data_IF_792849564517
#
_entry.id   IF_792849564517
#
_cell.length_a   1.000
_cell.length_b   1.000
_cell.length_c   1.000
_cell.angle_alpha   90.00
_cell.angle_beta   90.00
_cell.angle_gamma   90.00
#
_symmetry.space_group_name_H-M   'P 1'
#
loop_
_entity.id
_entity.type
_entity.pdbx_description
1 polymer ?
#
# COMPACT_ATOMS: atom_id res chain seq x y z
N UNK A 1 10.62 -14.86 -3.72
CA UNK A 1 11.91 -14.27 -4.25
C UNK A 1 12.22 -13.46 -2.67
N UNK A 2 13.17 -13.29 -2.35
CA UNK A 2 14.17 -13.00 -1.61
C UNK A 2 13.94 -11.39 -1.43
N UNK A 3 13.59 -10.41 -2.39
CA UNK A 3 13.12 -9.25 -1.74
C UNK A 3 12.26 -8.84 -2.95
N UNK A 4 11.15 -7.92 -2.59
CA UNK A 4 10.16 -7.34 -3.57
C UNK A 4 9.77 -5.94 -3.70
N UNK A 5 10.47 -5.78 -4.95
CA UNK A 5 10.41 -4.51 -5.10
C UNK A 5 9.35 -4.05 -5.81
N UNK A 6 8.80 -2.61 -5.46
CA UNK A 6 7.55 -2.07 -5.55
C UNK A 6 7.80 -0.86 -6.68
N UNK A 7 7.20 -0.62 -7.71
CA UNK A 7 7.29 0.29 -8.26
C UNK A 7 6.44 1.30 -8.84
N UNK A 8 6.10 2.61 -9.02
CA UNK A 8 5.14 3.09 -9.12
C UNK A 8 5.15 4.39 -9.27
N UNK A 9 4.19 5.61 -10.03
CA UNK A 9 4.63 6.93 -9.99
C UNK A 9 3.28 7.69 -9.63
N UNK A 10 2.98 8.67 -9.28
CA UNK A 10 1.96 9.41 -8.91
C UNK A 10 0.97 8.40 -7.95
N UNK A 11 -0.55 8.36 -8.59
CA UNK A 11 -1.48 7.66 -8.31
C UNK A 11 -1.10 5.96 -8.13
N UNK A 12 -0.28 5.39 -8.94
CA UNK A 12 0.36 4.08 -8.44
C UNK A 12 1.36 4.12 -7.76
N UNK A 13 1.81 5.08 -7.56
CA UNK A 13 2.61 5.10 -6.06
C UNK A 13 2.30 4.97 -4.60
N UNK A 14 0.92 5.21 -4.80
CA UNK A 14 0.54 5.34 -3.46
C UNK A 14 -0.47 3.77 -3.38
N UNK A 15 -0.83 3.08 -4.22
CA UNK A 15 -1.03 1.54 -4.63
C UNK A 15 0.08 1.02 -4.34
N UNK A 16 1.18 1.07 -4.79
CA UNK A 16 2.56 0.56 -4.69
C UNK A 16 3.09 0.49 -2.93
N UNK A 17 2.88 1.46 -2.34
CA UNK A 17 3.19 1.99 -1.32
C UNK A 17 2.00 1.21 0.17
N UNK A 18 0.90 1.28 -0.39
CA UNK A 18 0.12 0.53 0.17
C UNK A 18 0.51 -1.34 0.12
N UNK A 19 0.62 -1.79 -0.87
CA UNK A 19 1.13 -2.75 -0.97
C UNK A 19 2.68 -3.06 0.02
N UNK A 20 3.48 -2.65 -0.18
CA UNK A 20 4.66 -2.30 0.83
C UNK A 20 4.10 -2.63 2.25
N UNK A 21 3.53 -1.26 2.82
CA UNK A 21 3.26 -1.52 3.97
C UNK A 21 2.83 -2.84 4.57
N UNK A 22 1.44 -3.52 3.47
CA UNK A 22 1.07 -4.60 4.04
C UNK A 22 1.96 -5.31 4.02
N UNK A 23 3.05 -5.74 2.97
CA UNK A 23 4.05 -6.89 2.69
C UNK A 23 5.39 -6.87 4.24
N UNK A 24 5.77 -5.84 4.55
CA UNK A 24 6.51 -5.88 5.53
C UNK A 24 6.41 -5.75 6.52
N UNK A 25 4.68 -5.54 6.98
CA UNK A 25 3.71 -6.06 8.73
C UNK A 25 3.86 -7.48 8.27
N UNK A 26 3.67 -8.69 7.46
CA UNK A 26 3.44 -9.49 6.81
C UNK A 26 4.91 -10.25 7.06
N UNK A 27 5.72 -9.57 7.10
CA UNK A 27 7.28 -10.25 7.41
C UNK A 27 8.02 -10.54 6.22
N UNK A 28 7.71 -9.62 5.06
CA UNK A 28 8.23 -10.00 3.84
C UNK A 28 9.24 -8.66 3.73
N UNK A 29 10.41 -9.18 3.18
CA UNK A 29 11.35 -8.00 2.70
C UNK A 29 10.92 -7.35 1.22
N UNK A 30 10.27 -6.13 1.68
CA UNK A 30 9.75 -5.35 0.31
C UNK A 30 10.46 -4.15 0.58
N UNK A 31 10.58 -3.28 -0.45
CA UNK A 31 11.49 -1.87 -0.78
C UNK A 31 10.66 -1.32 -1.68
N UNK A 32 10.23 0.26 -1.69
CA UNK A 32 8.99 1.21 -2.14
C UNK A 32 9.84 2.43 -1.70
N UNK A 33 10.02 3.15 -2.96
CA UNK A 33 10.55 4.33 -2.95
C UNK A 33 9.51 5.24 -3.79
N UNK A 34 9.41 6.64 -3.33
CA UNK A 34 8.21 7.64 -4.01
C UNK A 34 9.06 8.12 -4.53
N UNK A 35 10.66 7.95 -4.77
CA UNK A 35 11.49 9.04 -5.71
C UNK A 35 11.61 8.26 -6.75
N UNK A 36 11.72 8.76 -8.08
CA UNK A 36 11.88 7.72 -9.19
C UNK A 36 13.29 7.10 -9.39
N UNK A 37 14.00 8.14 -9.17
CA UNK A 37 15.44 7.87 -9.69
C UNK A 37 16.06 6.88 -8.24
N UNK A 38 15.70 7.43 -7.07
CA UNK A 38 15.82 6.42 -5.93
C UNK A 38 15.71 5.12 -6.49
N UNK A 39 14.28 4.98 -6.90
CA UNK A 39 13.38 3.39 -7.22
C UNK A 39 14.23 2.60 -8.16
N UNK A 40 14.54 3.54 -9.47
CA UNK A 40 15.58 3.30 -10.50
C UNK A 40 16.84 2.84 -9.99
N UNK A 41 18.05 3.38 -9.23
CA UNK A 41 19.06 2.76 -8.57
C UNK A 41 18.95 1.71 -7.61
N UNK A 42 17.96 1.29 -6.96
CA UNK A 42 17.85 0.30 -6.05
C UNK A 42 17.42 -1.05 -7.03
N UNK A 43 16.54 -0.41 -8.07
CA UNK A 43 16.25 -1.49 -9.37
C UNK A 43 17.48 -2.20 -9.62
N UNK A 44 18.45 -1.59 -9.92
CA UNK A 44 19.83 -1.53 -10.56
C UNK A 44 20.32 -3.07 -9.77
N UNK A 45 20.10 -3.19 -8.66
CA UNK A 45 20.51 -4.01 -8.11
C UNK A 45 20.18 -4.97 -7.64
N UNK A 46 18.83 -4.84 -8.48
CA UNK A 46 18.17 -6.41 -8.10
C UNK A 46 18.98 -7.65 -9.10
N UNK A 47 18.32 -8.62 -8.55
CA UNK A 47 18.89 -10.25 -9.62
C UNK A 47 17.94 -11.30 -9.33
N UNK A 48 18.01 -11.96 -10.06
CA UNK A 48 17.00 -13.47 -10.04
C UNK A 48 16.19 -14.11 -9.43
N UNK A 49 17.00 -13.48 -7.83
CA UNK A 49 16.18 -14.66 -6.81
C UNK A 49 15.24 -13.29 -6.33
N UNK A 50 15.08 -11.73 -6.47
CA UNK A 50 13.94 -11.00 -6.43
C UNK A 50 13.08 -10.93 -7.25
N UNK A 51 12.30 -10.12 -7.10
CA UNK A 51 10.88 -9.72 -7.70
C UNK A 51 10.75 -8.52 -8.04
N UNK A 52 10.33 -8.16 -8.97
CA UNK A 52 9.90 -6.47 -8.92
C UNK A 52 8.14 -6.72 -9.60
N UNK A 53 7.28 -5.62 -8.88
CA UNK A 53 5.91 -5.50 -9.27
C UNK A 53 5.88 -3.97 -9.34
N UNK A 54 4.94 -3.79 -10.76
CA UNK A 54 5.14 -2.12 -11.27
C UNK A 54 3.65 -1.95 -11.51
N UNK A 55 3.55 -0.89 -10.93
CA UNK A 55 2.20 -0.16 -11.16
C UNK A 55 2.58 0.66 -12.43
N UNK A 56 1.17 0.98 -13.27
CA UNK A 56 1.26 1.51 -14.18
C UNK A 56 0.50 1.45 -15.09
N UNK A 57 -0.94 1.86 -14.37
CA UNK A 57 -2.18 2.15 -15.38
C UNK A 57 -1.68 2.14 -17.17
N UNK A 58 -1.17 3.60 -17.54
CA UNK A 58 -1.56 3.38 -18.82
C UNK A 58 -0.24 2.22 -19.58
N UNK A 59 1.04 2.14 -18.72
CA UNK A 59 2.14 1.25 -18.89
C UNK A 59 3.14 1.86 -20.17
N UNK A 60 2.99 3.39 -20.16
CA UNK A 60 3.49 4.54 -20.43
C UNK A 60 4.20 5.29 -19.65
N UNK A 61 4.42 5.29 -18.23
CA UNK A 61 5.44 5.79 -17.61
C UNK A 61 7.15 5.70 -18.02
N UNK A 62 7.79 6.89 -18.32
CA UNK A 62 9.16 5.98 -18.64
C UNK A 62 9.74 5.80 -17.84
N UNK A 63 9.52 6.35 -16.13
CA UNK A 63 10.57 5.72 -14.85
C UNK A 63 10.37 4.41 -14.49
N UNK A 64 9.29 3.97 -14.91
CA UNK A 64 8.28 2.79 -14.57
C UNK A 64 8.34 1.53 -15.52
N UNK A 65 8.67 2.44 -16.97
CA UNK A 65 9.19 1.51 -18.03
C UNK A 65 10.60 0.99 -18.21
N UNK A 66 11.39 1.81 -17.41
CA UNK A 66 12.82 1.93 -17.42
C UNK A 66 13.51 1.21 -16.33
N UNK A 67 12.59 1.54 -15.05
CA UNK A 67 12.85 0.49 -14.16
C UNK A 67 12.34 -1.36 -14.28
N UNK A 68 11.44 -1.18 -14.95
CA UNK A 68 10.80 -2.88 -15.75
C UNK A 68 12.31 -3.50 -16.83
N UNK A 69 12.26 -2.37 -17.92
CA UNK A 69 13.49 -3.22 -18.09
C UNK A 69 14.82 -3.12 -17.42
N UNK A 70 14.93 -2.90 -17.06
CA UNK A 70 16.08 -2.61 -15.98
C UNK A 70 16.44 -4.33 -15.13
N UNK A 71 15.38 -4.52 -14.59
CA UNK A 71 15.39 -5.68 -13.94
C UNK A 71 15.00 -7.03 -14.39
N UNK A 72 14.12 -6.40 -15.96
CA UNK A 72 14.90 -7.22 -17.00
C UNK A 72 16.23 -7.80 -17.46
N UNK A 73 16.57 -6.78 -17.99
CA UNK A 73 18.13 -7.22 -17.70
C UNK A 73 18.88 -7.93 -16.45
N UNK A 74 18.92 -7.74 -15.67
CA UNK A 74 19.28 -8.26 -14.26
C UNK A 74 18.63 -10.10 -14.40
N UNK A 75 17.55 -9.82 -15.04
CA UNK A 75 16.65 -11.33 -14.86
C UNK A 75 15.80 -11.31 -13.99
N UNK A 76 15.37 -10.64 -13.05
CA UNK A 76 14.54 -10.45 -12.50
C UNK A 76 13.46 -10.56 -12.66
N UNK A 77 12.46 -11.57 -11.97
CA UNK A 77 11.07 -11.37 -12.64
C UNK A 77 10.29 -10.14 -12.85
N UNK A 78 9.57 -9.45 -13.50
CA UNK A 78 8.63 -8.41 -13.52
C UNK A 78 7.31 -8.64 -13.90
N UNK A 79 6.49 -8.73 -12.64
CA UNK A 79 5.39 -8.35 -12.61
C UNK A 79 4.72 -7.07 -12.98
N UNK A 80 4.07 -6.93 -13.75
CA UNK A 80 3.49 -5.47 -14.42
C UNK A 80 1.69 -5.60 -13.95
N UNK A 81 1.14 -4.49 -13.35
CA UNK A 81 -0.33 -4.66 -13.06
C UNK A 81 -0.62 -3.36 -14.29
N UNK A 82 -1.14 -3.29 -15.53
CA UNK A 82 -1.04 -2.46 -16.56
C UNK A 82 -2.69 -3.10 -17.21
N UNK A 83 -3.05 -1.88 -17.81
CA UNK A 83 -4.04 -2.18 -18.70
C UNK A 83 -3.71 -3.20 -20.11
N UNK A 84 -4.64 -3.82 -20.58
CA UNK A 84 -4.74 -4.91 -21.44
C UNK A 84 -4.21 -4.33 -23.00
N UNK A 85 -4.00 -3.26 -23.01
CA UNK A 85 -3.32 -2.50 -24.64
C UNK A 85 -1.86 -2.92 -24.71
N UNK A 86 -1.61 -2.75 -25.98
CA UNK A 86 0.10 -3.05 -25.89
C UNK A 86 0.58 -1.64 -25.47
N UNK A 87 1.46 -2.08 -24.84
CA UNK A 87 2.62 -0.80 -24.02
C UNK A 87 3.88 -1.16 -23.55
N UNK A 88 5.05 -0.45 -23.58
CA UNK A 88 6.43 -0.90 -23.09
C UNK A 88 6.25 -1.48 -21.81
N UNK A 89 5.71 -0.82 -20.97
CA UNK A 89 5.75 -1.79 -19.68
C UNK A 89 5.28 -3.37 -19.57
N UNK A 90 4.19 -3.94 -20.66
CA UNK A 90 4.06 -4.71 -21.32
C UNK A 90 5.12 -5.93 -21.54
N UNK A 91 6.04 -5.30 -22.45
CA UNK A 91 6.96 -5.81 -23.27
C UNK A 91 8.23 -5.99 -22.36
N UNK A 92 8.50 -5.61 -21.42
CA UNK A 92 9.53 -5.38 -20.20
C UNK A 92 8.88 -6.14 -19.49
N UNK A 93 7.66 -7.02 -19.28
CA UNK A 93 7.33 -7.83 -18.22
C UNK A 93 7.06 -8.90 -18.22
N UNK A 94 7.75 -9.78 -17.34
CA UNK A 94 7.90 -11.44 -17.37
C UNK A 94 6.10 -12.26 -17.01
N UNK A 95 5.25 -11.34 -16.34
CA UNK A 95 4.09 -11.62 -16.22
C UNK A 95 3.25 -10.71 -16.11
N UNK A 96 1.56 -10.41 -16.87
CA UNK A 96 1.04 -9.04 -16.92
C UNK A 96 0.04 -9.02 -16.16
N UNK A 97 -0.58 -8.77 -14.99
CA UNK A 97 -2.18 -8.71 -14.62
C UNK A 97 -2.76 -7.58 -15.37
N UNK A 98 -3.33 -8.21 -16.24
CA UNK A 98 -4.25 -7.11 -17.10
C UNK A 98 -5.34 -6.42 -16.10
N UNK A 99 -5.50 -5.25 -16.30
CA UNK A 99 -6.81 -4.40 -16.18
C UNK A 99 -7.49 -4.16 -16.84
N UNK A 100 -8.50 -3.66 -16.45
CA UNK A 100 -9.86 -3.35 -17.70
C UNK A 100 -9.44 -1.74 -18.37
N UNK A 101 -9.85 -1.66 -19.49
CA UNK A 101 -9.63 -0.45 -19.96
C UNK A 101 -11.01 0.56 -19.66
N UNK A 102 -11.13 1.18 -18.51
CA UNK A 102 -12.17 1.52 -18.11
C UNK A 102 -11.53 3.06 -17.62
N UNK A 103 -10.80 3.86 -17.75
CA UNK A 103 -10.33 5.07 -17.91
C UNK A 103 -9.75 5.73 -19.50
N UNK A 104 -10.28 6.91 -20.09
CA UNK A 104 -9.54 7.08 -21.00
C UNK A 104 -8.02 7.64 -20.54
N UNK A 105 -7.30 7.66 -21.76
CA UNK A 105 -6.32 8.71 -21.46
C UNK A 105 -6.17 9.93 -20.52
N UNK A 106 -6.92 10.52 -20.86
CA UNK A 106 -7.13 12.21 -20.26
C UNK A 106 -7.81 11.45 -18.98
N UNK A 107 -7.45 11.34 -17.66
CA UNK A 107 -7.83 11.01 -16.56
C UNK A 107 -8.67 12.50 -15.79
N UNK A 108 -9.64 12.38 -15.39
CA UNK A 108 -10.43 13.25 -14.17
C UNK A 108 -9.28 12.55 -12.33
N UNK A 109 -8.07 12.74 -12.12
CA UNK A 109 -7.74 12.35 -10.79
C UNK A 109 -7.76 10.39 -10.65
N UNK A 110 -7.10 10.20 -11.89
CA UNK A 110 -6.92 8.38 -11.97
C UNK A 110 -7.63 7.53 -11.23
N UNK A 111 -8.99 8.13 -10.52
CA UNK A 111 -9.93 7.25 -9.62
C UNK A 111 -10.21 5.98 -9.46
N UNK A 112 -10.43 5.54 -11.31
CA UNK A 112 -11.09 4.23 -11.27
C UNK A 112 -9.75 3.41 -11.47
N UNK A 113 -9.08 3.89 -12.27
CA UNK A 113 -7.33 2.98 -12.66
C UNK A 113 -6.71 2.78 -10.51
N UNK A 114 -6.86 3.78 -10.11
CA UNK A 114 -6.43 3.65 -8.81
C UNK A 114 -7.19 2.50 -7.72
N UNK A 115 -8.60 2.42 -8.29
CA UNK A 115 -9.02 1.26 -7.75
C UNK A 115 -8.93 0.05 -7.57
N UNK A 116 -8.87 -0.51 -9.29
CA UNK A 116 -8.80 -1.08 -9.64
C UNK A 116 -7.36 -1.97 -9.53
N UNK A 117 -6.27 -1.09 -9.34
CA UNK A 117 -4.68 -1.56 -9.35
C UNK A 117 -4.50 -1.86 -7.68
N UNK A 118 -5.58 -0.95 -6.95
CA UNK A 118 -5.54 -1.41 -5.40
C UNK A 118 -6.47 -2.73 -4.94
N UNK A 119 -7.40 -3.08 -5.96
CA UNK A 119 -8.25 -4.33 -5.75
C UNK A 119 -6.92 -5.63 -6.61
N UNK A 120 -6.27 -5.20 -7.09
CA UNK A 120 -5.22 -6.39 -7.67
C UNK A 120 -3.95 -6.75 -6.71
N UNK A 121 -3.31 -5.25 -6.03
CA UNK A 121 -2.36 -5.12 -5.40
C UNK A 121 -3.05 -5.95 -3.87
N UNK A 122 -4.00 -6.30 -3.38
CA UNK A 122 -4.85 -6.89 -2.43
C UNK A 122 -4.82 -8.02 -2.75
N UNK A 123 -5.51 -8.63 -3.93
CA UNK A 123 -4.99 -10.02 -4.21
C UNK A 123 -3.54 -10.65 -4.46
N UNK A 124 -2.93 -9.58 -5.00
CA UNK A 124 -1.59 -9.95 -4.56
C UNK A 124 -0.74 -10.53 -3.43
N UNK A 125 -1.17 -9.86 -2.45
CA UNK A 125 -1.31 -9.84 -1.18
C UNK A 125 -1.62 -10.82 -0.61
N UNK A 126 -2.95 -10.91 -0.87
CA UNK A 126 -3.22 -12.34 -0.46
C UNK A 126 -3.14 -13.72 -1.09
N UNK A 127 -2.72 -13.77 -2.32
CA UNK A 127 -1.67 -14.85 -2.61
C UNK A 127 -0.36 -15.36 -1.83
N UNK A 128 0.24 -13.81 -1.80
CA UNK A 128 1.86 -14.00 -1.58
C UNK A 128 1.67 -14.71 0.20
N UNK A 129 0.30 -14.21 1.08
CA UNK A 129 0.70 -14.57 2.67
C UNK A 129 -0.28 -15.47 2.47
N UNK A 130 -1.25 -16.30 1.49
CA UNK A 130 -1.72 -17.67 1.64
C UNK A 130 -1.04 -18.70 2.00
N UNK A 131 0.43 -19.10 1.76
CA UNK A 131 1.08 -20.53 2.00
C UNK A 131 1.78 -20.14 3.27
N UNK A 132 1.61 -18.93 3.84
CA UNK A 132 2.39 -19.02 5.28
C UNK A 132 1.34 -18.17 6.27
N UNK A 133 0.22 -18.32 6.18
CA UNK A 133 -0.63 -17.33 7.17
C UNK A 133 -0.34 -17.94 8.68
N UNK A 134 0.50 -18.51 8.92
CA UNK A 134 0.11 -19.07 10.60
C UNK A 134 1.20 -18.06 10.96
N UNK A 135 2.43 -18.36 9.72
CA UNK A 135 3.84 -17.70 10.00
C UNK A 135 3.45 -15.99 10.07
N UNK A 136 2.82 -15.39 9.13
CA UNK A 136 1.79 -13.94 8.86
C UNK A 136 1.05 -13.23 10.13
N UNK A 137 0.37 -14.21 10.89
CA UNK A 137 -0.62 -14.01 11.75
C UNK A 137 0.04 -13.69 12.95
N UNK A 138 1.28 -14.82 13.04
CA UNK A 138 2.62 -14.51 14.28
C UNK A 138 2.81 -13.31 14.29
N UNK A 139 3.65 -12.81 12.95
CA UNK A 139 4.24 -11.53 12.75
C UNK A 139 3.34 -10.35 13.07
N UNK A 140 2.14 -10.34 12.56
CA UNK A 140 1.17 -9.32 12.59
C UNK A 140 0.62 -9.21 14.72
N UNK A 141 0.67 -10.67 15.07
CA UNK A 141 0.23 -10.65 16.64
C UNK A 141 1.73 -9.31 17.06
N UNK A 142 3.17 -9.70 16.39
CA UNK A 142 4.48 -9.41 17.42
C UNK A 142 4.54 -7.90 17.42
N UNK A 143 4.10 -7.11 15.73
CA UNK A 143 4.40 -5.93 14.78
C UNK A 143 3.14 -4.89 15.78
N UNK A 144 1.98 -5.91 16.26
CA UNK A 144 0.65 -5.44 17.01
C UNK A 144 0.83 -4.74 18.40
N UNK A 145 1.95 -5.67 18.70
CA UNK A 145 2.29 -5.31 20.57
C UNK A 145 3.52 -4.11 20.31
N UNK A 146 4.42 -4.53 19.69
CA UNK A 146 5.79 -3.39 19.22
C UNK A 146 4.67 -1.88 19.58
N UNK A 147 3.79 -1.73 18.38
CA UNK A 147 2.83 -0.68 17.60
C UNK A 147 1.67 -0.20 19.06
N UNK A 148 1.17 -1.16 19.49
CA UNK A 148 0.33 -1.17 20.77
C UNK A 148 1.19 -0.05 22.20
N UNK A 149 2.06 -0.12 22.36
CA UNK A 149 2.59 0.82 22.70
C UNK A 149 2.22 2.34 22.28
N UNK A 150 2.43 2.83 21.14
CA UNK A 150 1.75 4.05 20.94
C UNK A 150 0.36 4.35 20.46
N UNK A 151 -0.08 3.38 21.27
CA UNK A 151 -2.01 3.87 21.16
C UNK A 151 -2.18 4.53 22.57
N UNK A 152 -2.36 6.30 22.51
CA UNK A 152 -3.13 6.58 23.81
C UNK A 152 -4.42 5.82 24.24
N UNK A 153 -4.65 5.47 25.01
CA UNK A 153 -5.19 4.40 26.12
C UNK A 153 -6.23 5.65 26.07
N UNK A 154 -7.61 5.04 25.29
CA UNK A 154 -8.97 5.59 25.07
C UNK A 154 -9.64 5.93 26.87
N UNK A 155 -9.27 5.04 27.81
CA UNK A 155 -10.13 4.96 28.84
C UNK A 155 -10.02 6.39 29.82
N UNK A 156 -9.03 7.32 29.10
CA UNK A 156 -8.74 8.18 30.08
C UNK A 156 -9.52 9.51 29.32
N UNK A 157 -9.96 9.21 27.76
CA UNK A 157 -10.75 10.05 27.18
C UNK A 157 -12.62 9.85 27.44
N UNK A 158 -12.82 9.09 27.70
CA UNK A 158 -14.01 8.42 27.88
C UNK A 158 -14.67 8.77 29.30
N UNK A 159 -13.75 8.60 30.43
CA UNK A 159 -14.15 8.67 31.72
C UNK A 159 -14.16 10.40 32.18
N UNK A 160 -13.09 11.33 30.78
CA UNK A 160 -12.87 12.33 30.77
C UNK A 160 -14.64 13.18 30.50
N UNK A 161 -14.90 12.53 29.48
CA UNK A 161 -16.39 12.97 29.25
C UNK A 161 -17.29 12.88 30.21
N UNK A 162 -17.44 11.45 30.66
CA UNK A 162 -18.60 11.24 31.77
C UNK A 162 -18.60 12.27 32.49
N UNK A 163 -17.05 12.35 33.11
CA UNK A 163 -16.80 13.22 34.87
C UNK A 163 -17.05 14.72 33.91
N UNK A 164 -17.29 15.56 32.92
CA UNK A 164 -17.41 17.13 32.67
C UNK A 164 -18.99 16.86 32.28
N UNK A 165 -19.67 15.65 31.85
CA UNK A 165 -21.24 15.44 31.68
C UNK A 165 -22.17 15.45 33.32
N UNK A 166 -21.25 15.08 33.63
CA UNK A 166 -21.93 14.56 35.46
C UNK A 166 -21.64 15.91 36.28
N UNK A 167 -20.60 16.65 36.17
CA UNK A 167 -20.75 17.84 36.49
C UNK A 167 -20.97 19.28 36.14
N UNK A 168 -21.73 19.19 34.58
CA UNK A 168 -22.51 19.62 33.94
C UNK A 168 -24.12 20.18 34.46
N UNK A 169 -24.36 18.68 34.47
CA UNK A 169 -25.60 18.52 35.04
C UNK A 169 -25.93 18.65 36.64
N UNK A 170 -25.25 18.71 37.16
CA UNK A 170 -24.93 19.38 38.83
C UNK A 170 -25.08 20.31 39.06
N UNK A 171 -24.87 21.43 37.76
CA UNK A 171 -24.05 22.52 37.89
C UNK A 171 -26.16 23.33 37.26
N UNK A 172 -26.07 22.44 36.52
CA UNK A 172 -27.57 22.88 36.36
C UNK A 172 -28.66 22.59 37.22
N UNK A 173 -28.86 21.46 37.45
CA UNK A 173 -29.78 21.34 38.85
C UNK A 173 -29.43 22.17 39.98
N UNK A 174 -28.18 22.92 40.41
CA UNK A 174 -28.17 23.73 41.63
C UNK A 174 -29.03 25.32 40.96
N UNK A 175 -28.84 25.51 39.72
CA UNK A 175 -29.44 26.89 39.00
C UNK A 175 -30.98 26.72 39.08
N UNK A 176 -31.53 25.64 39.05
CA UNK A 176 -33.00 25.70 39.19
C UNK A 176 -33.75 25.70 40.61
N UNK A 177 -33.07 25.71 41.69
CA UNK A 177 -33.29 25.90 42.90
C UNK A 177 -33.17 27.00 43.81
N UNK A 178 -32.34 27.97 43.27
CA UNK A 178 -31.97 29.03 43.95
C UNK A 178 -33.19 30.17 42.78
N UNK A 179 -34.66 29.80 42.29
CA UNK A 179 -34.86 30.65 41.64
C UNK A 179 -36.79 30.48 42.51
N UNK A 180 -36.94 29.68 43.35
CA UNK A 180 -37.98 29.92 43.50
C UNK A 180 -37.92 30.29 45.44
#
# INVERSE_FOLDING_TARGET
ARHIYLVGMSASALVAQDLYLKLIRAGYLAIFDADAHTALERVYYTTAADAVVVFSYSGLTKEVVLAAQQARRNQTPVIAVTRAEPSPLRDAASCVIALPPTEPLLRIGAVTSMFTETYVANILFLGVVHGEIKQTEQNYRATSQLTGALKIRGDKYVNRRLNNRATKSRQHAHRHHDNT
#
